data_IF_968479320428
#
_entry.id   IF_968479320428
#
_cell.length_a   1.000
_cell.length_b   1.000
_cell.length_c   1.000
_cell.angle_alpha   90.00
_cell.angle_beta   90.00
_cell.angle_gamma   90.00
#
_symmetry.space_group_name_H-M   'P 1'
#
loop_
_entity.id
_entity.type
_entity.pdbx_description
1 polymer ?
#
# COMPACT_ATOMS: atom_id res chain seq x y z
N UNK A 1 -5.67 4.71 -21.71
CA UNK A 1 -6.04 3.97 -22.59
C UNK A 1 -5.68 1.95 -22.46
N UNK A 2 -4.65 1.65 -21.94
CA UNK A 2 -4.37 0.48 -21.50
C UNK A 2 -5.69 -0.27 -20.71
N UNK A 3 -6.08 0.16 -20.16
CA UNK A 3 -7.34 -0.28 -18.67
C UNK A 3 -8.48 -0.98 -18.91
N UNK A 4 -8.84 -0.15 -20.32
CA UNK A 4 -10.13 -0.36 -20.90
C UNK A 4 -9.70 -1.34 -21.64
N UNK A 5 -9.08 -1.52 -22.15
CA UNK A 5 -8.81 -2.33 -23.29
C UNK A 5 -8.79 -3.74 -23.22
N UNK A 6 -7.42 -3.80 -21.79
CA UNK A 6 -7.38 -5.22 -21.59
C UNK A 6 -8.51 -6.22 -20.35
N UNK A 7 -9.66 -5.25 -20.24
CA UNK A 7 -10.87 -5.79 -19.40
C UNK A 7 -11.61 -6.06 -20.19
N UNK A 8 -11.68 -5.79 -21.69
CA UNK A 8 -12.59 -5.77 -22.96
C UNK A 8 -11.93 -7.51 -23.46
N UNK A 9 -10.95 -7.98 -23.56
CA UNK A 9 -9.95 -8.90 -24.07
C UNK A 9 -10.73 -10.41 -23.38
N UNK A 10 -11.16 -10.16 -21.91
CA UNK A 10 -11.34 -11.35 -21.54
C UNK A 10 -12.61 -11.38 -21.01
N UNK A 11 -13.69 -12.10 -21.68
CA UNK A 11 -14.82 -12.60 -21.22
C UNK A 11 -14.54 -13.48 -19.76
N UNK A 12 -14.12 -13.00 -18.88
CA UNK A 12 -14.22 -13.54 -17.58
C UNK A 12 -15.13 -13.51 -16.91
N UNK A 13 -16.02 -14.39 -16.22
CA UNK A 13 -17.43 -14.34 -15.35
C UNK A 13 -16.95 -13.80 -14.30
N UNK A 14 -17.87 -12.79 -14.32
CA UNK A 14 -17.13 -12.32 -12.50
C UNK A 14 -17.26 -10.73 -12.97
N UNK A 15 -16.51 -9.73 -13.91
CA UNK A 15 -16.85 -8.62 -14.48
C UNK A 15 -18.11 -8.71 -15.16
N UNK A 16 -19.09 -7.24 -14.37
CA UNK A 16 -20.51 -7.09 -15.84
C UNK A 16 -19.41 -7.06 -16.75
N UNK A 17 -20.60 -7.27 -17.79
CA UNK A 17 -19.67 -7.18 -19.25
C UNK A 17 -20.45 -5.71 -19.76
N UNK A 18 -19.74 -4.81 -18.76
CA UNK A 18 -19.42 -2.78 -19.04
C UNK A 18 -18.75 -2.95 -20.71
N UNK A 19 -19.55 -2.73 -21.10
CA UNK A 19 -19.43 -1.70 -22.42
C UNK A 19 -18.49 -0.34 -22.45
N UNK A 20 -17.20 -0.42 -22.81
CA UNK A 20 -16.75 0.75 -22.45
C UNK A 20 -15.30 0.86 -21.63
N UNK A 21 -14.53 1.58 -21.47
CA UNK A 21 -13.72 1.82 -20.50
C UNK A 21 -14.73 2.10 -19.16
N UNK A 22 -13.94 1.79 -17.57
CA UNK A 22 -14.62 2.09 -16.47
C UNK A 22 -13.32 2.59 -15.46
N UNK A 23 -13.58 3.16 -14.53
CA UNK A 23 -13.03 3.40 -12.96
C UNK A 23 -13.72 2.76 -11.72
N UNK A 24 -12.72 2.23 -10.98
CA UNK A 24 -13.26 2.08 -9.37
C UNK A 24 -13.28 3.36 -8.76
N UNK A 25 -13.93 3.97 -8.19
CA UNK A 25 -14.33 4.66 -6.94
C UNK A 25 -14.39 4.79 -5.82
N UNK A 26 -13.57 5.15 -4.96
CA UNK A 26 -13.74 5.11 -3.51
C UNK A 26 -14.36 5.62 -2.60
N UNK A 27 -15.33 5.39 -1.85
CA UNK A 27 -16.41 6.41 -1.46
C UNK A 27 -15.79 6.43 0.12
N UNK A 28 -15.38 7.46 0.63
CA UNK A 28 -15.08 7.63 2.23
C UNK A 28 -16.38 7.52 2.79
N UNK A 29 -17.26 8.67 2.94
CA UNK A 29 -18.09 8.49 4.05
C UNK A 29 -19.07 7.66 3.60
N UNK A 30 -19.55 7.48 2.73
CA UNK A 30 -20.35 6.06 2.23
C UNK A 30 -19.56 4.98 2.17
N UNK A 31 -19.18 4.41 2.83
CA UNK A 31 -17.96 3.04 2.36
C UNK A 31 -18.51 2.23 1.51
N UNK A 32 -18.15 2.72 0.23
CA UNK A 32 -18.35 1.67 -0.72
C UNK A 32 -17.04 1.74 -1.94
N UNK A 33 -17.19 0.87 -2.98
CA UNK A 33 -16.17 1.15 -4.38
C UNK A 33 -17.71 0.95 -5.78
N UNK A 34 -17.35 2.07 -5.82
CA UNK A 34 -18.15 2.52 -6.73
C UNK A 34 -17.96 1.73 -8.22
N UNK A 35 -18.32 1.43 -9.00
CA UNK A 35 -18.09 1.34 -10.84
C UNK A 35 -18.41 2.55 -11.28
N UNK A 36 -17.92 3.52 -12.12
CA UNK A 36 -18.28 4.23 -12.99
C UNK A 36 -17.72 4.51 -14.49
N UNK A 37 -18.65 4.68 -15.64
CA UNK A 37 -18.60 4.94 -16.83
C UNK A 37 -17.21 5.88 -16.90
N UNK A 38 -16.20 5.70 -17.79
CA UNK A 38 -15.38 6.77 -18.42
C UNK A 38 -15.84 7.72 -19.39
N UNK A 39 -16.59 6.64 -19.71
CA UNK A 39 -17.30 7.29 -21.65
C UNK A 39 -18.83 8.03 -21.37
N UNK A 40 -19.50 7.93 -19.81
CA UNK A 40 -20.77 8.68 -19.94
C UNK A 40 -20.69 9.16 -18.54
N UNK A 41 -19.69 8.84 -17.49
CA UNK A 41 -19.94 9.21 -15.82
C UNK A 41 -21.10 8.63 -15.25
N UNK A 42 -21.63 7.43 -16.23
CA UNK A 42 -22.94 6.59 -15.05
C UNK A 42 -22.10 5.78 -14.34
N UNK A 43 -22.61 5.73 -13.03
CA UNK A 43 -22.61 4.65 -12.02
C UNK A 43 -23.09 2.86 -12.72
N UNK A 44 -21.96 2.30 -12.71
CA UNK A 44 -22.11 0.69 -13.72
C UNK A 44 -23.07 0.17 -12.50
N UNK A 45 -22.34 0.31 -11.34
CA UNK A 45 -22.26 -0.50 -9.91
C UNK A 45 -21.82 -0.45 -8.58
N UNK A 46 -21.76 -1.42 -7.94
CA UNK A 46 -21.14 -0.98 -6.13
C UNK A 46 -20.18 -2.58 -5.88
N UNK A 47 -19.06 -2.48 -5.39
CA UNK A 47 -18.82 -3.66 -4.81
C UNK A 47 -18.98 -3.72 -3.37
N UNK A 48 -19.68 -4.35 -2.93
CA UNK A 48 -19.87 -4.62 -1.43
C UNK A 48 -18.85 -4.74 -0.51
N UNK A 49 -18.80 -3.82 0.72
CA UNK A 49 -17.66 -3.90 1.42
C UNK A 49 -18.15 -4.67 2.64
N UNK A 50 -16.92 -5.18 3.17
CA UNK A 50 -17.09 -5.72 4.47
C UNK A 50 -18.16 -4.88 5.69
N UNK A 51 -18.75 -5.61 6.38
CA UNK A 51 -19.85 -4.86 7.56
C UNK A 51 -19.09 -3.76 8.45
N UNK A 52 -17.71 -4.48 8.78
CA UNK A 52 -16.99 -3.86 10.12
C UNK A 52 -17.06 -2.42 9.32
N UNK A 53 -16.26 -2.27 7.72
CA UNK A 53 -15.65 -0.65 7.56
C UNK A 53 -16.83 0.15 7.56
N UNK A 54 -18.24 -0.17 7.63
CA UNK A 54 -19.20 0.88 8.27
C UNK A 54 -19.01 1.45 9.67
N UNK A 55 -17.98 1.01 10.38
CA UNK A 55 -18.24 1.47 12.02
C UNK A 55 -16.58 2.21 12.06
N UNK A 56 -16.26 3.13 10.61
CA UNK A 56 -15.26 4.01 10.13
C UNK A 56 -15.73 5.49 11.09
N UNK A 57 -14.72 6.25 11.26
CA UNK A 57 -14.78 7.54 11.55
C UNK A 57 -15.27 8.32 11.00
N UNK A 58 -15.90 9.74 10.86
CA UNK A 58 -16.25 11.01 10.05
C UNK A 58 -14.93 11.10 9.75
N UNK A 59 -15.01 11.06 8.37
CA UNK A 59 -14.07 11.99 7.43
C UNK A 59 -12.51 10.67 7.75
N UNK A 60 -12.69 9.63 8.59
CA UNK A 60 -11.27 8.66 8.42
C UNK A 60 -12.30 7.07 7.96
N UNK A 61 -12.78 6.95 6.29
CA UNK A 61 -13.21 6.16 5.71
C UNK A 61 -12.18 5.32 5.16
N UNK A 62 -12.84 4.41 3.75
CA UNK A 62 -12.00 4.43 3.43
C UNK A 62 -11.07 5.12 1.99
N UNK A 63 -10.40 5.56 2.42
CA UNK A 63 -9.05 6.32 1.07
C UNK A 63 -8.23 5.78 0.08
N UNK A 64 -7.53 5.00 0.68
CA UNK A 64 -6.67 4.31 -0.61
C UNK A 64 -7.79 3.16 -1.66
N UNK A 65 -7.42 2.75 -2.62
CA UNK A 65 -7.85 1.92 -3.44
C UNK A 65 -6.55 1.71 -4.23
N UNK A 66 -6.54 0.16 -4.74
CA UNK A 66 -5.23 -0.20 -5.65
C UNK A 66 -6.21 -1.74 -6.79
N UNK A 67 -5.48 -1.97 -7.36
CA UNK A 67 -6.00 -2.88 -8.33
C UNK A 67 -4.70 -4.45 -8.45
N UNK A 68 -4.89 -5.11 -8.12
CA UNK A 68 -4.04 -6.16 -8.52
C UNK A 68 -3.40 -6.07 -10.31
N UNK A 69 -2.30 -6.41 -10.17
CA UNK A 69 -1.97 -6.31 -11.93
C UNK A 69 -2.47 -7.02 -12.69
N UNK A 70 -3.19 -8.01 -12.11
CA UNK A 70 -3.88 -9.42 -12.94
C UNK A 70 -5.13 -9.12 -12.94
N UNK A 71 -5.76 -7.99 -12.27
CA UNK A 71 -7.21 -7.35 -12.26
C UNK A 71 -7.89 -8.25 -11.48
N UNK A 72 -7.67 -9.39 -10.54
CA UNK A 72 -8.42 -10.47 -10.11
C UNK A 72 -8.89 -10.02 -8.28
N UNK A 73 -8.38 -8.77 -7.74
CA UNK A 73 -8.51 -7.98 -6.69
C UNK A 73 -8.03 -7.19 -6.21
N UNK A 74 -9.09 -5.74 -5.74
CA UNK A 74 -9.01 -4.66 -5.38
C UNK A 74 -8.51 -5.00 -3.65
N UNK A 75 -7.43 -3.81 -3.78
CA UNK A 75 -7.56 -3.39 -2.03
C UNK A 75 -7.36 -2.02 -1.45
N UNK A 76 -8.04 -2.04 -0.64
CA UNK A 76 -8.72 -0.98 0.00
C UNK A 76 -8.42 -0.84 1.33
N UNK A 77 -8.39 0.31 2.72
CA UNK A 77 -8.81 0.61 3.81
C UNK A 77 -9.08 1.69 4.22
N UNK A 78 -9.39 1.43 5.72
CA UNK A 78 -9.78 2.59 6.45
C UNK A 78 -8.67 3.56 6.71
N UNK A 79 -8.77 4.74 6.48
CA UNK A 79 -7.45 5.56 6.87
C UNK A 79 -6.79 5.68 8.42
N UNK A 80 -7.60 5.58 9.15
CA UNK A 80 -7.31 5.76 10.81
C UNK A 80 -8.32 4.28 11.38
N UNK A 81 -8.17 4.10 12.31
CA UNK A 81 -8.88 2.98 13.42
C UNK A 81 -10.29 2.71 13.23
N UNK A 82 -11.25 1.94 12.78
CA UNK A 82 -12.61 1.94 13.32
C UNK A 82 -13.27 1.79 14.41
N UNK A 83 -14.01 2.75 14.85
CA UNK A 83 -14.49 2.98 16.36
C UNK A 83 -14.49 1.58 17.41
N UNK A 84 -14.70 0.73 16.39
CA UNK A 84 -14.90 -0.99 16.87
C UNK A 84 -13.37 -1.55 17.39
N UNK A 85 -12.17 -0.96 16.71
CA UNK A 85 -10.68 -1.46 16.35
C UNK A 85 -10.37 -0.79 17.19
N UNK A 86 -10.03 -0.15 17.34
CA UNK A 86 -9.05 0.95 18.88
C UNK A 86 -8.84 2.21 18.58
N UNK A 87 -7.98 2.60 19.37
CA UNK A 87 -7.92 4.03 19.37
C UNK A 87 -7.69 5.05 18.33
N UNK A 88 -7.73 6.42 17.62
CA UNK A 88 -7.15 7.09 16.95
C UNK A 88 -5.86 7.22 17.06
N UNK A 89 -4.91 7.77 16.00
CA UNK A 89 -3.42 7.61 15.99
C UNK A 89 -3.54 9.13 17.34
N UNK A 90 -2.20 9.09 18.21
CA UNK A 90 -1.66 10.34 19.08
C UNK A 90 -0.45 10.26 18.89
N UNK A 91 0.33 11.49 19.88
CA UNK A 91 1.46 11.91 20.02
C UNK A 91 2.20 10.30 20.21
N UNK A 92 3.24 9.80 20.05
CA UNK A 92 3.70 8.74 20.41
C UNK A 92 2.70 7.36 20.08
N UNK A 93 2.11 6.87 19.89
CA UNK A 93 1.12 5.77 19.22
C UNK A 93 -0.04 5.74 17.70
N UNK A 94 0.63 5.02 17.63
CA UNK A 94 -0.03 4.84 15.91
C UNK A 94 -1.34 4.27 16.57
N UNK A 95 -1.55 3.70 15.46
CA UNK A 95 -3.25 3.13 14.93
C UNK A 95 -3.20 1.33 14.23
N UNK A 96 -4.54 1.20 14.30
CA UNK A 96 -4.75 -0.03 13.51
C UNK A 96 -5.83 -0.38 12.18
N UNK A 97 -5.51 -0.43 11.36
CA UNK A 97 -6.38 -0.12 10.20
C UNK A 97 -6.71 -1.86 9.51
N UNK A 98 -7.40 -1.97 8.55
CA UNK A 98 -7.97 -3.75 8.05
C UNK A 98 -7.73 -2.54 6.55
N UNK A 99 -6.40 -3.39 6.33
CA UNK A 99 -5.86 -3.53 4.69
C UNK A 99 -6.78 -4.94 4.12
N UNK A 100 -7.70 -4.12 3.24
CA UNK A 100 -8.83 -5.15 3.12
C UNK A 100 -8.70 -5.84 1.69
N UNK A 101 -8.73 -7.15 1.03
CA UNK A 101 -8.27 -7.52 -0.21
C UNK A 101 -9.63 -8.00 -0.55
N UNK A 102 -10.51 -7.41 -2.02
CA UNK A 102 -12.03 -8.00 -2.15
C UNK A 102 -11.29 -8.46 -3.50
N UNK A 103 -11.76 -10.11 -4.05
CA UNK A 103 -12.54 -10.23 -5.42
C UNK A 103 -13.39 -9.26 -6.23
N UNK A 104 -12.57 -9.05 -7.41
CA UNK A 104 -12.79 -8.22 -8.60
C UNK A 104 -14.72 -9.00 -8.94
N UNK A 105 -14.69 -10.38 -9.12
CA UNK A 105 -15.44 -11.30 -9.13
C UNK A 105 -16.69 -11.03 -8.15
N UNK A 106 -16.40 -11.13 -6.74
CA UNK A 106 -17.37 -10.94 -5.85
C UNK A 106 -17.53 -9.30 -6.21
N UNK A 107 -17.53 -8.88 -6.87
CA UNK A 107 -18.17 -7.43 -6.88
C UNK A 107 -19.23 -7.46 -7.88
N UNK A 108 -19.36 -8.62 -8.44
CA UNK A 108 -20.61 -8.52 -10.14
C UNK A 108 -21.40 -9.08 -9.80
N UNK A 109 -21.61 -10.12 -8.19
CA UNK A 109 -22.51 -10.83 -7.98
C UNK A 109 -23.63 -10.33 -7.33
N UNK A 110 -23.95 -8.43 -6.95
CA UNK A 110 -23.94 -8.52 -6.35
C UNK A 110 -25.64 -7.65 -7.04
N UNK A 111 -26.47 -7.81 -8.19
CA UNK A 111 -27.38 -7.87 -8.56
C UNK A 111 -28.53 -8.96 -8.57
N UNK A 112 -28.39 -9.10 -7.23
CA UNK A 112 -28.95 -9.94 -6.11
C UNK A 112 -28.92 -9.93 -4.84
N UNK A 113 -29.27 -8.85 -4.29
CA UNK A 113 -30.08 -8.80 -3.70
C UNK A 113 -29.70 -9.46 -1.95
N UNK A 114 -28.35 -9.44 -1.97
CA UNK A 114 -27.78 -9.91 0.04
C UNK A 114 -27.43 -9.11 0.76
N UNK A 115 -28.75 -8.94 1.55
CA UNK A 115 -29.01 -8.27 2.49
C UNK A 115 -27.92 -8.48 3.90
N UNK A 116 -26.44 -8.20 4.01
CA UNK A 116 -25.78 -8.55 5.25
C UNK A 116 -24.65 -9.26 5.10
N UNK A 117 -24.36 -10.12 4.12
CA UNK A 117 -23.20 -10.94 4.21
C UNK A 117 -22.21 -10.42 4.01
N UNK A 118 -20.96 -10.91 4.50
CA UNK A 118 -19.71 -10.88 4.10
C UNK A 118 -19.08 -10.94 2.90
N UNK A 119 -18.70 -10.69 1.47
CA UNK A 119 -18.68 -11.05 0.65
C UNK A 119 -17.20 -12.06 0.20
N UNK A 120 -17.35 -13.19 -0.12
CA UNK A 120 -16.99 -14.25 -0.19
C UNK A 120 -15.44 -13.85 -0.78
N UNK A 121 -14.56 -14.61 -0.39
CA UNK A 121 -13.07 -14.38 -0.61
C UNK A 121 -12.31 -12.83 -0.47
N UNK A 122 -13.06 -12.20 0.39
CA UNK A 122 -12.89 -11.29 1.28
C UNK A 122 -11.78 -11.51 2.13
N UNK A 123 -10.56 -11.03 2.27
CA UNK A 123 -9.22 -11.01 3.19
C UNK A 123 -8.78 -9.71 3.62
N UNK A 124 -8.62 -9.91 5.14
CA UNK A 124 -8.28 -8.35 6.05
C UNK A 124 -7.10 -8.35 6.93
N UNK A 125 -6.05 -7.88 6.46
CA UNK A 125 -4.98 -7.90 7.73
C UNK A 125 -4.90 -6.87 8.21
N UNK A 126 -4.81 -6.96 9.94
CA UNK A 126 -4.27 -6.62 10.78
C UNK A 126 -3.00 -5.36 10.07
N UNK A 127 -3.38 -3.82 9.54
CA UNK A 127 -2.01 -3.00 9.58
C UNK A 127 -1.89 -2.03 10.23
N UNK A 128 -0.56 -2.14 11.25
CA UNK A 128 -0.55 -1.05 12.24
C UNK A 128 0.39 0.30 11.18
N UNK A 129 -0.78 1.32 11.49
CA UNK A 129 -0.03 2.64 10.93
C UNK A 129 0.58 3.29 12.21
N UNK A 130 1.43 3.89 11.49
CA UNK A 130 2.65 4.54 12.68
C UNK A 130 2.12 5.69 13.77
N UNK A 131 2.99 5.93 14.26
CA UNK A 131 2.53 7.40 15.02
C UNK A 131 2.70 8.28 14.55
N UNK A 132 2.36 9.42 14.49
CA UNK A 132 2.35 11.21 14.16
C UNK A 132 3.86 11.14 14.00
N UNK A 133 4.64 12.13 13.05
CA UNK A 133 5.91 12.63 13.07
C UNK A 133 5.84 13.87 13.96
N UNK A 134 7.08 13.65 14.42
CA UNK A 134 7.43 14.81 15.39
C UNK A 134 7.39 16.33 15.15
N UNK A 135 6.63 17.20 15.83
CA UNK A 135 6.56 18.05 15.24
C UNK A 135 6.45 19.86 16.30
N UNK A 136 6.98 20.77 15.80
CA UNK A 136 6.77 21.61 16.74
C UNK A 136 5.20 22.43 16.64
N UNK A 137 4.56 22.04 17.85
CA UNK A 137 3.17 22.45 17.81
C UNK A 137 3.08 24.27 17.59
N UNK A 138 2.13 24.62 16.62
CA UNK A 138 2.35 26.17 16.15
C UNK A 138 0.65 26.41 16.65
N UNK A 139 -0.49 25.47 16.09
CA UNK A 139 -1.76 25.16 16.39
C UNK A 139 -2.23 24.61 17.12
N UNK A 140 -4.05 25.01 17.71
CA UNK A 140 -4.50 23.69 18.62
C UNK A 140 -5.06 22.81 17.89
N UNK A 141 -4.99 21.73 17.85
CA UNK A 141 -5.57 20.14 17.14
C UNK A 141 -5.01 19.25 17.81
N UNK A 142 -5.45 18.26 17.19
CA UNK A 142 -4.57 16.57 17.32
C UNK A 142 -3.69 16.05 16.45
N UNK A 143 -2.79 15.70 16.36
CA UNK A 143 -2.23 14.91 15.17
C UNK A 143 -2.70 13.86 14.42
N UNK A 144 -2.89 13.54 13.24
CA UNK A 144 -3.00 12.53 12.76
C UNK A 144 -2.34 11.62 11.59
N UNK A 145 -2.74 10.63 11.73
CA UNK A 145 -1.93 9.32 11.05
C UNK A 145 -2.64 8.37 10.45
N UNK A 146 -2.66 8.21 9.31
CA UNK A 146 -3.27 7.27 8.86
C UNK A 146 -2.78 6.34 7.11
N UNK A 147 -3.68 5.40 6.74
CA UNK A 147 -3.10 5.00 5.50
C UNK A 147 -3.93 5.82 4.27
N UNK A 148 -3.39 6.08 3.53
CA UNK A 148 -3.52 7.38 2.48
C UNK A 148 -3.83 6.86 0.86
N UNK A 149 -2.65 6.09 0.68
CA UNK A 149 -2.80 5.47 -0.30
C UNK A 149 -2.21 3.97 -0.67
N UNK A 150 -2.70 3.17 -1.42
CA UNK A 150 -2.18 1.98 -1.51
C UNK A 150 -1.73 1.85 -3.40
N UNK A 151 -0.73 0.69 -3.76
CA UNK A 151 -0.34 0.57 -4.95
C UNK A 151 -0.26 -1.16 -4.82
N UNK A 152 -0.93 -2.08 -5.34
CA UNK A 152 -1.08 -3.56 -5.98
C UNK A 152 0.57 -3.36 -6.84
N UNK A 153 1.55 -4.53 -6.26
CA UNK A 153 2.38 -4.52 -7.28
C UNK A 153 2.85 -5.90 -7.40
N UNK A 154 1.69 -6.87 -6.92
CA UNK A 154 1.26 -8.28 -6.99
C UNK A 154 1.66 -9.21 -6.16
N UNK A 155 1.41 -10.27 -6.35
CA UNK A 155 1.46 -11.97 -5.55
C UNK A 155 1.12 -11.43 -4.14
N UNK A 156 0.42 -10.69 -3.60
CA UNK A 156 0.12 -10.38 -2.40
C UNK A 156 0.62 -9.31 -2.09
N UNK A 157 1.27 -8.76 -2.17
CA UNK A 157 2.43 -7.67 -2.18
C UNK A 157 1.81 -6.16 -2.50
N UNK A 158 1.78 -5.17 -1.41
CA UNK A 158 1.28 -3.89 -1.76
C UNK A 158 1.85 -2.87 -1.05
N UNK A 159 2.23 -1.76 -2.10
CA UNK A 159 2.89 -0.23 -0.99
C UNK A 159 2.28 0.55 -0.37
N UNK A 160 2.26 0.84 0.61
CA UNK A 160 1.23 1.52 1.60
C UNK A 160 1.71 2.52 1.83
N UNK A 161 1.10 3.58 1.69
CA UNK A 161 1.30 5.39 1.96
C UNK A 161 1.37 5.73 3.26
N UNK A 162 1.55 5.90 4.37
CA UNK A 162 0.89 6.59 5.63
C UNK A 162 1.49 8.29 5.55
N UNK A 163 0.35 8.90 5.41
CA UNK A 163 0.50 10.30 6.15
C UNK A 163 0.11 10.89 7.58
N UNK A 164 1.21 11.38 7.72
CA UNK A 164 1.01 12.07 9.34
C UNK A 164 0.61 13.43 8.89
N UNK A 165 -0.34 14.39 9.40
CA UNK A 165 -0.56 15.71 9.63
C UNK A 165 -0.69 16.54 10.77
N UNK A 166 0.02 17.54 11.09
CA UNK A 166 0.08 18.02 12.83
C UNK A 166 0.11 19.03 12.66
N UNK A 167 -0.60 19.83 13.89
CA UNK A 167 -1.21 21.21 13.88
C UNK A 167 0.10 22.06 14.41
N UNK A 168 1.11 21.88 13.56
CA UNK A 168 2.93 22.90 13.63
C UNK A 168 3.49 22.17 12.52
N UNK A 169 4.99 22.22 12.67
CA UNK A 169 5.82 22.53 12.34
C UNK A 169 6.70 21.28 11.94
N UNK A 170 6.87 20.41 11.14
CA UNK A 170 5.98 20.49 9.73
C UNK A 170 5.04 19.89 9.93
N UNK A 171 4.21 20.71 8.68
CA UNK A 171 2.61 20.10 8.78
C UNK A 171 1.68 18.50 8.50
N UNK A 172 3.22 18.16 7.59
CA UNK A 172 3.12 16.93 7.29
C UNK A 172 4.35 16.01 6.89
N UNK A 173 3.82 14.77 7.24
CA UNK A 173 5.42 13.69 6.76
C UNK A 173 4.66 12.66 5.91
N UNK A 174 5.16 11.92 5.07
CA UNK A 174 4.70 10.71 4.20
C UNK A 174 5.45 9.50 4.35
N UNK A 175 5.51 8.07 4.11
CA UNK A 175 6.03 7.23 4.41
C UNK A 175 5.78 6.24 3.41
N UNK A 176 6.40 5.58 2.70
CA UNK A 176 5.62 4.46 2.12
C UNK A 176 6.79 3.25 2.37
N UNK A 177 5.88 2.48 2.57
CA UNK A 177 6.26 0.57 2.92
C UNK A 177 5.98 -0.45 1.98
N UNK A 178 6.41 -1.45 1.91
CA UNK A 178 6.26 -2.36 1.31
C UNK A 178 5.34 -3.34 2.55
N UNK A 179 4.23 -3.79 1.82
CA UNK A 179 3.23 -5.14 2.66
C UNK A 179 3.49 -6.42 2.14
N UNK A 180 3.83 -7.34 2.69
CA UNK A 180 3.45 -8.37 2.47
C UNK A 180 3.03 -9.44 2.86
N UNK A 181 1.21 -8.70 2.47
CA UNK A 181 0.04 -9.47 2.99
C UNK A 181 -0.24 -11.18 2.34
N UNK A 182 0.12 -11.91 1.16
CA UNK A 182 0.18 -13.13 1.41
C UNK A 182 0.80 -14.04 2.77
N UNK A 183 1.69 -13.35 3.71
CA UNK A 183 2.18 -14.21 4.68
C UNK A 183 1.37 -13.30 5.87
N UNK A 184 0.24 -12.58 6.10
CA UNK A 184 -0.63 -11.94 6.92
C UNK A 184 -1.69 -13.03 7.42
N UNK A 185 -1.88 -13.09 8.61
CA UNK A 185 -2.70 -13.70 9.54
C UNK A 185 -4.58 -12.73 8.63
N UNK A 186 -5.21 -13.74 8.92
CA UNK A 186 -6.52 -13.00 8.26
C UNK A 186 -7.45 -12.56 8.96
N UNK A 187 -7.18 -11.75 9.39
CA UNK A 187 -8.40 -11.03 10.50
C UNK A 187 -9.62 -10.80 10.11
N UNK A 188 -10.29 -10.99 8.79
CA UNK A 188 -12.03 -10.99 8.45
C UNK A 188 -12.93 -11.37 9.22
N UNK A 189 -12.78 -12.83 9.91
CA UNK A 189 -13.53 -13.11 10.91
C UNK A 189 -13.18 -12.19 12.56
N UNK A 190 -12.51 -11.18 12.53
CA UNK A 190 -12.43 -10.66 13.95
C UNK A 190 -13.60 -9.44 14.21
N UNK A 191 -14.22 -9.27 14.71
CA UNK A 191 -15.45 -8.56 14.74
C UNK A 191 -14.70 -7.29 15.28
N UNK A 192 -14.15 -6.96 16.51
CA UNK A 192 -13.31 -5.85 17.46
C UNK A 192 -11.83 -6.35 17.65
N UNK A 193 -11.93 -4.82 18.53
CA UNK A 193 -10.77 -4.51 18.72
C UNK A 193 -9.26 -5.29 18.63
N UNK A 194 -8.86 -5.32 17.45
CA UNK A 194 -8.26 -5.30 16.20
C UNK A 194 -6.70 -5.08 16.91
N UNK A 195 -6.62 -3.61 17.66
CA UNK A 195 -5.96 -3.05 18.22
C UNK A 195 -5.03 -3.63 18.85
N UNK A 196 -5.71 -4.75 20.15
CA UNK A 196 -5.22 -5.19 21.06
C UNK A 196 -4.80 -6.64 20.65
N UNK A 197 -5.17 -7.36 19.58
CA UNK A 197 -4.06 -8.33 18.93
C UNK A 197 -2.90 -8.12 17.99
N UNK A 198 -2.05 -7.86 18.71
CA UNK A 198 -0.58 -7.39 18.15
C UNK A 198 0.12 -8.71 17.33
N UNK A 199 -0.20 -9.94 17.73
CA UNK A 199 0.05 -11.03 17.52
C UNK A 199 -0.18 -11.00 15.54
N UNK A 200 -1.40 -10.50 15.29
CA UNK A 200 -1.81 -10.55 13.99
C UNK A 200 -1.03 -9.34 13.47
N UNK A 201 -0.16 -8.49 13.84
CA UNK A 201 0.01 -7.36 13.03
C UNK A 201 0.97 -7.96 11.70
N UNK A 202 0.42 -7.40 10.31
CA UNK A 202 1.22 -7.47 9.24
C UNK A 202 2.47 -6.67 8.93
N UNK A 203 3.59 -7.28 9.00
CA UNK A 203 4.98 -6.80 9.09
C UNK A 203 4.46 -6.05 7.53
N UNK A 204 5.49 -4.89 7.89
CA UNK A 204 5.97 -3.98 6.93
C UNK A 204 7.07 -3.45 6.69
N UNK A 205 8.02 -3.12 5.86
CA UNK A 205 9.47 -2.80 5.23
C UNK A 205 9.25 -1.26 4.67
N UNK A 206 9.80 -0.30 5.82
CA UNK A 206 9.94 1.21 5.29
C UNK A 206 11.02 1.32 3.75
N UNK A 207 10.52 1.48 3.00
CA UNK A 207 10.94 2.02 1.79
C UNK A 207 11.33 3.54 1.33
N UNK A 208 10.57 4.56 1.88
CA UNK A 208 10.94 5.98 2.13
C UNK A 208 9.78 6.62 2.81
N UNK A 209 10.80 7.89 3.23
CA UNK A 209 10.15 8.54 4.16
C UNK A 209 10.68 9.95 4.01
N UNK A 210 9.56 11.02 3.93
CA UNK A 210 9.97 12.40 3.74
C UNK A 210 9.62 12.60 4.98
N UNK A 211 10.72 14.43 4.54
CA UNK A 211 10.62 15.31 5.71
C UNK A 211 9.82 16.34 4.96
N UNK A 212 9.26 16.85 3.87
CA UNK A 212 8.64 17.77 2.79
C UNK A 212 7.93 18.17 3.32
N UNK A 213 7.03 18.02 4.21
CA UNK A 213 6.11 19.29 4.49
C UNK A 213 4.98 19.05 3.97
N UNK A 214 4.82 18.15 2.67
CA UNK A 214 3.94 18.35 1.77
C UNK A 214 2.63 17.50 1.95
N UNK A 215 1.26 17.40 1.70
CA UNK A 215 0.10 16.69 0.93
C UNK A 215 0.07 15.54 0.96
N UNK A 216 0.58 14.05 0.89
CA UNK A 216 0.52 13.28 -0.09
C UNK A 216 -0.64 13.15 -0.06
N UNK A 217 -1.38 12.30 -0.86
CA UNK A 217 -2.80 11.94 -1.03
C UNK A 217 -3.34 10.73 -1.84
N UNK A 218 -2.47 10.66 -3.19
CA UNK A 218 -2.59 9.88 -3.81
C UNK A 218 -0.94 8.94 -4.19
N UNK A 219 -1.29 7.64 -4.82
CA UNK A 219 0.13 6.99 -5.23
C UNK A 219 -0.22 6.36 -6.45
N UNK A 220 0.54 5.83 -7.40
CA UNK A 220 0.25 5.18 -8.80
C UNK A 220 1.64 4.74 -8.94
N UNK A 221 1.42 3.24 -9.89
CA UNK A 221 2.67 2.91 -10.53
C UNK A 221 2.75 3.83 -11.74
N UNK A 222 4.16 4.43 -12.06
CA UNK A 222 4.66 5.05 -13.75
C UNK A 222 5.37 4.69 -14.54
N UNK A 223 5.47 4.72 -15.45
CA UNK A 223 6.32 4.39 -16.53
C UNK A 223 7.29 3.09 -15.76
N UNK A 224 8.16 2.18 -16.66
CA UNK A 224 9.53 1.94 -16.89
C UNK A 224 10.51 3.15 -17.00
N UNK A 225 11.39 3.18 -15.73
CA UNK A 225 12.60 3.96 -16.35
C UNK A 225 13.77 3.45 -17.37
N UNK A 226 14.45 4.71 -17.90
CA UNK A 226 15.46 3.84 -19.01
C UNK A 226 16.58 2.85 -18.09
N UNK A 227 16.43 2.58 -17.04
CA UNK A 227 17.51 2.14 -16.08
C UNK A 227 16.99 0.75 -15.44
N UNK A 228 15.24 0.43 -16.22
CA UNK A 228 15.02 -0.40 -15.61
C UNK A 228 14.13 -0.65 -14.95
N UNK A 229 14.10 0.47 -13.94
CA UNK A 229 13.40 0.64 -12.60
C UNK A 229 11.78 1.19 -12.79
N UNK A 230 11.28 1.41 -12.33
CA UNK A 230 9.74 1.53 -12.19
C UNK A 230 9.57 2.44 -11.60
N UNK A 231 8.78 3.62 -12.48
CA UNK A 231 8.21 5.03 -11.58
C UNK A 231 7.15 4.98 -10.82
N UNK A 232 7.24 5.26 -9.56
CA UNK A 232 6.01 5.65 -8.69
C UNK A 232 5.61 7.14 -9.11
N UNK A 233 4.41 7.44 -9.05
CA UNK A 233 3.68 9.02 -8.65
C UNK A 233 2.83 9.39 -7.82
N UNK A 234 3.77 10.19 -7.27
CA UNK A 234 2.87 10.72 -6.36
C UNK A 234 2.07 11.95 -6.33
N UNK A 235 0.82 12.09 -5.45
CA UNK A 235 0.35 13.63 -5.92
C UNK A 235 -0.22 14.37 -4.51
N UNK A 236 0.32 15.89 -4.67
CA UNK A 236 0.54 17.03 -3.13
C UNK A 236 -1.00 16.97 -3.50
N UNK A 237 -1.32 17.63 -2.44
CA UNK A 237 -2.51 18.33 -2.46
C UNK A 237 -2.22 19.48 -1.87
N UNK A 238 -3.01 20.63 -2.13
CA UNK A 238 -2.79 21.65 -1.37
C UNK A 238 -2.96 21.76 0.35
N UNK A 239 -3.35 20.96 0.66
CA UNK A 239 -3.45 20.98 2.01
C UNK A 239 -3.93 22.04 2.88
N UNK A 240 -5.04 22.73 2.56
CA UNK A 240 -5.71 23.80 2.56
C UNK A 240 -5.19 24.89 3.07
N UNK A 241 -3.61 25.19 2.60
CA UNK A 241 -2.23 25.67 2.99
C UNK A 241 -2.08 26.72 2.25
N UNK A 242 -2.97 26.63 0.82
CA UNK A 242 -2.69 27.38 -0.18
C UNK A 242 -1.54 27.11 -1.27
N UNK A 243 -0.55 25.88 -0.66
CA UNK A 243 -0.15 25.12 -1.62
C UNK A 243 -0.45 24.48 -2.74
N UNK A 244 0.62 24.60 -3.90
CA UNK A 244 -0.14 24.42 -4.96
C UNK A 244 -0.16 22.84 -5.03
N UNK A 245 -0.83 22.18 -5.88
CA UNK A 245 -1.24 21.13 -6.34
C UNK A 245 0.21 19.91 -7.16
N UNK A 246 0.43 19.40 -6.56
CA UNK A 246 1.86 19.03 -7.29
C UNK A 246 1.88 17.26 -7.60
N UNK A 247 2.79 17.06 -8.85
CA UNK A 247 2.95 15.47 -9.36
C UNK A 247 4.70 15.98 -8.57
N UNK A 248 4.70 14.22 -7.67
CA UNK A 248 6.11 13.98 -7.21
C UNK A 248 6.47 12.87 -7.72
N UNK A 249 7.71 12.80 -8.49
CA UNK A 249 8.03 11.54 -9.08
C UNK A 249 9.55 10.58 -8.13
N UNK A 250 8.97 9.63 -7.88
CA UNK A 250 9.84 8.56 -7.33
C UNK A 250 10.53 8.05 -7.97
N UNK A 251 11.45 6.91 -8.02
CA UNK A 251 12.11 5.85 -8.58
C UNK A 251 11.75 4.60 -7.44
N UNK A 252 10.77 3.61 -7.62
CA UNK A 252 10.71 2.24 -7.11
C UNK A 252 12.17 1.50 -8.17
N UNK A 253 13.12 1.36 -6.89
CA UNK A 253 14.29 0.13 -7.18
C UNK A 253 14.70 -0.86 -6.72
N UNK A 254 14.30 -1.75 -7.79
CA UNK A 254 14.50 -3.26 -6.85
C UNK A 254 16.08 -3.37 -6.05
N UNK A 255 16.08 -4.23 -5.39
CA UNK A 255 17.75 -4.59 -4.72
C UNK A 255 18.12 -5.45 -6.24
N UNK A 256 19.93 -5.01 -6.32
CA UNK A 256 20.34 -5.64 -7.49
C UNK A 256 20.03 -7.46 -7.03
N UNK A 257 20.31 -7.94 -7.91
CA UNK A 257 20.24 -9.59 -8.15
C UNK A 257 20.97 -10.06 -7.29
N UNK A 258 20.84 -10.57 -5.62
CA UNK A 258 22.65 -11.36 -5.31
C UNK A 258 23.58 -11.74 -6.21
N UNK A 259 24.72 -11.73 -6.34
CA UNK A 259 25.92 -12.35 -7.29
C UNK A 259 25.28 -13.90 -7.51
N UNK A 260 25.42 -14.59 -8.17
CA UNK A 260 25.35 -15.86 -8.05
C UNK A 260 26.43 -16.38 -7.84
N UNK A 261 25.90 -17.72 -6.90
CA UNK A 261 26.80 -18.31 -6.45
C UNK A 261 28.08 -19.06 -6.82
N UNK A 262 28.12 -18.99 -8.22
CA UNK A 262 29.34 -19.58 -9.27
C UNK A 262 30.23 -18.28 -9.13
N UNK A 263 29.98 -16.95 -8.94
CA UNK A 263 31.00 -15.78 -8.95
C UNK A 263 31.27 -15.61 -7.61
N UNK A 264 30.62 -16.26 -6.42
CA UNK A 264 30.93 -16.10 -5.54
C UNK A 264 32.28 -17.12 -5.01
N UNK A 265 31.68 -18.26 -5.30
CA UNK A 265 32.63 -19.40 -5.83
C UNK A 265 34.06 -19.28 -6.45
N UNK A 266 34.48 -18.44 -7.52
CA UNK A 266 35.30 -18.40 -8.17
C UNK A 266 36.22 -17.11 -7.49
N UNK A 267 35.62 -16.02 -6.79
CA UNK A 267 35.85 -15.03 -6.52
C UNK A 267 36.99 -15.71 -5.33
N UNK A 268 35.99 -16.50 -3.97
CA UNK A 268 36.73 -17.23 -3.62
C UNK A 268 37.93 -17.92 -3.77
N UNK A 269 37.71 -18.93 -4.74
CA UNK A 269 38.86 -19.32 -5.23
C UNK A 269 39.87 -18.92 -6.08
N UNK A 270 39.82 -17.76 -6.70
CA UNK A 270 40.84 -16.89 -6.63
C UNK A 270 41.82 -16.10 -5.39
N UNK A 271 41.23 -16.37 -5.28
CA UNK A 271 41.58 -15.71 -3.86
C UNK A 271 42.48 -16.48 -2.95
N UNK A 272 41.77 -17.77 -2.48
CA UNK A 272 42.16 -18.76 -2.07
C UNK A 272 43.60 -19.58 -2.89
N UNK A 273 43.81 -19.16 -3.95
CA UNK A 273 44.68 -19.70 -4.75
C UNK A 273 45.81 -18.34 -5.02
N UNK A 274 45.74 -17.07 -5.02
CA UNK A 274 46.77 -15.90 -4.42
C UNK A 274 47.44 -15.77 -2.89
N UNK A 275 46.35 -16.32 -2.08
CA UNK A 275 46.97 -17.10 -0.86
C UNK A 275 48.16 -17.35 -0.73
N UNK A 276 47.54 -18.82 -1.40
CA UNK A 276 48.34 -19.96 -1.62
C UNK A 276 49.58 -19.89 -1.88
N UNK A 277 49.49 -19.39 -3.27
CA UNK A 277 50.95 -19.05 -3.96
C UNK A 277 51.71 -17.95 -3.27
N UNK A 278 50.88 -16.83 -2.65
CA UNK A 278 51.88 -16.05 -1.37
C UNK A 278 52.92 -16.40 -0.41
N UNK A 279 51.75 -17.51 -0.25
CA UNK A 279 52.60 -18.61 0.99
C UNK A 279 53.59 -19.54 0.17
N UNK A 280 53.65 -19.92 -0.80
CA UNK A 280 54.54 -20.61 -1.33
C UNK A 280 55.94 -19.79 -1.93
N UNK A 281 55.82 -18.89 -2.07
CA UNK A 281 56.51 -17.84 -3.11
C UNK A 281 56.91 -16.92 -1.45
N UNK A 282 56.73 -17.04 -0.67
CA UNK A 282 57.66 -16.49 0.84
C UNK A 282 58.88 -17.43 0.98
N UNK A 283 60.28 -16.52 0.86
CA UNK A 283 61.17 -17.13 1.22
C UNK A 283 61.58 -17.27 2.66
N UNK A 284 61.75 -19.03 2.73
CA UNK A 284 62.01 -19.63 3.52
C UNK A 284 63.30 -18.91 4.24
N UNK A 285 63.12 -17.99 5.57
CA UNK A 285 63.90 -17.27 6.61
C UNK A 285 64.26 -18.38 7.27
N UNK A 286 65.33 -19.32 6.69
CA UNK A 286 66.37 -20.09 7.91
C UNK A 286 67.28 -19.23 8.71
N UNK A 287 66.74 -18.94 9.91
CA UNK A 287 67.61 -17.75 10.64
C UNK A 287 68.82 -18.18 10.43
N UNK A 288 69.23 -17.02 12.32
CA UNK A 288 70.53 -16.84 12.86
C UNK A 288 70.01 -16.83 13.95
#
# INVERSE_FOLDING_TARGET
DAVGRRLQVAKKPGVPAVGGPFVFLCEEDTPAIRLASLETGELLGTIPLPANLRSRRPNRGNEPLAIDPDFRHLWTANEEALTIDGPPAAVGAGTVVRLTRIPVDAAAADGAGRKGGQPRGVFQAAYPVDAPHSFARVFPGQPLSGLVALVAIGDGAVLAMERSGCPGLPPFANRIYLVDAARATDVAAVDRDLADRRENFVEKRLLWADTLGINLEGLCLGPRLVDGNRALVAIADNGGLGTPNQLVGLGLVAPAAPPEPAVLGTTAAIVAIAVLVGRLSRPRVTGA
#
